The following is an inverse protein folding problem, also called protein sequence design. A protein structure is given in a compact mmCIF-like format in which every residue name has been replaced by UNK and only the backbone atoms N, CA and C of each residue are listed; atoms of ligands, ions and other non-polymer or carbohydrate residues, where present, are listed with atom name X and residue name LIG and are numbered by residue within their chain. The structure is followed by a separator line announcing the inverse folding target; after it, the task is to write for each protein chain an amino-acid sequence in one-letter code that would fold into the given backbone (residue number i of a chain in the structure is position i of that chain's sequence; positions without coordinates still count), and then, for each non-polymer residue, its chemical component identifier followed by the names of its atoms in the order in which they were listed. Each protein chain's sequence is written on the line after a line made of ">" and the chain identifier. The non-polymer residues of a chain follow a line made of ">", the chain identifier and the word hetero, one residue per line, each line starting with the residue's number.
data_IF_051015547134
#
_entry.id   IF_051015547134
#
_cell.length_a   1.000
_cell.length_b   1.000
_cell.length_c   1.000
_cell.angle_alpha   90.00
_cell.angle_beta   90.00
_cell.angle_gamma   90.00
#
_symmetry.space_group_name_H-M   'P 1'
#
loop_
_entity.id
_entity.type
_entity.pdbx_description
1 polymer ?
#
# COMPACT_ATOMS: atom_id res chain seq x y z
N UNK A 1 15.83 -21.77 -19.62
CA UNK A 1 16.24 -19.87 -19.45
C UNK A 1 16.32 -18.93 -20.19
N UNK A 2 17.00 -18.94 -21.16
CA UNK A 2 16.59 -17.95 -23.09
C UNK A 2 15.57 -18.03 -23.30
N UNK A 3 15.26 -19.35 -23.91
CA UNK A 3 13.61 -19.39 -24.22
C UNK A 3 12.60 -18.76 -24.00
N UNK A 4 12.23 -18.92 -22.58
CA UNK A 4 11.08 -18.13 -22.24
C UNK A 4 11.50 -16.65 -22.69
N UNK A 5 12.99 -16.03 -22.32
CA UNK A 5 12.83 -14.70 -23.06
C UNK A 5 13.12 -14.34 -24.31
N UNK A 6 13.58 -15.21 -24.93
CA UNK A 6 13.32 -15.17 -26.79
C UNK A 6 12.14 -15.19 -26.96
N UNK A 7 11.15 -15.64 -26.36
CA UNK A 7 9.75 -15.68 -26.63
C UNK A 7 8.90 -14.34 -26.31
N UNK A 8 9.33 -13.85 -24.98
CA UNK A 8 8.90 -12.49 -24.50
C UNK A 8 9.41 -11.40 -24.79
N UNK A 9 10.45 -11.75 -25.85
CA UNK A 9 10.92 -10.65 -26.65
C UNK A 9 10.61 -10.72 -28.25
N UNK A 10 9.63 -12.01 -28.45
CA UNK A 10 9.41 -11.79 -29.97
C UNK A 10 8.71 -10.69 -30.80
N UNK A 11 9.20 -10.28 -31.96
CA UNK A 11 9.01 -8.73 -32.27
C UNK A 11 8.76 -7.63 -31.48
N UNK A 12 9.97 -7.56 -30.45
CA UNK A 12 9.75 -6.87 -29.48
C UNK A 12 10.45 -5.37 -29.96
N UNK A 13 11.69 -5.58 -30.95
CA UNK A 13 12.38 -4.93 -31.29
C UNK A 13 12.19 -3.92 -33.15
N UNK A 14 12.56 -2.80 -33.07
CA UNK A 14 12.46 -1.97 -34.17
C UNK A 14 12.57 -2.79 -35.56
N UNK A 15 14.47 -3.30 -35.05
CA UNK A 15 15.02 -4.37 -36.09
C UNK A 15 15.97 -5.18 -35.12
N UNK A 16 16.54 -6.14 -36.02
CA UNK A 16 17.40 -7.35 -35.17
C UNK A 16 16.07 -7.77 -34.41
N UNK A 17 16.79 -8.94 -33.68
CA UNK A 17 16.57 -10.15 -32.73
C UNK A 17 16.91 -10.19 -32.05
N UNK A 18 16.19 -11.20 -30.95
CA UNK A 18 16.95 -11.93 -29.84
C UNK A 18 18.43 -11.92 -29.58
N UNK A 19 18.64 -12.84 -31.07
CA UNK A 19 20.20 -13.11 -31.31
C UNK A 19 21.02 -12.09 -31.36
N UNK A 20 20.96 -11.01 -32.21
CA UNK A 20 21.15 -9.63 -31.64
C UNK A 20 21.42 -8.69 -30.37
N UNK A 21 20.39 -8.91 -29.81
CA UNK A 21 20.95 -8.71 -27.96
C UNK A 21 21.89 -9.66 -27.72
N UNK A 22 21.70 -10.61 -27.79
CA UNK A 22 22.60 -11.41 -26.76
C UNK A 22 23.76 -11.84 -27.71
N UNK A 23 24.44 -11.66 -28.81
CA UNK A 23 25.71 -10.93 -29.72
C UNK A 23 26.56 -9.14 -29.02
N UNK A 24 25.52 -8.55 -28.52
CA UNK A 24 25.83 -7.37 -27.94
C UNK A 24 25.23 -6.07 -28.84
N UNK A 25 24.09 -6.18 -29.79
CA UNK A 25 24.16 -5.00 -30.18
C UNK A 25 22.98 -4.15 -29.77
N UNK A 26 22.81 -3.59 -29.96
CA UNK A 26 21.89 -2.38 -29.23
C UNK A 26 20.70 -2.09 -30.13
N UNK A 27 19.63 -2.45 -29.60
CA UNK A 27 18.61 -2.57 -30.15
C UNK A 27 17.71 -1.64 -29.55
N UNK A 28 16.50 -1.07 -30.90
CA UNK A 28 15.69 -0.43 -29.97
C UNK A 28 14.12 -1.31 -29.77
N UNK A 29 13.68 -1.18 -29.13
CA UNK A 29 12.11 -1.52 -28.12
C UNK A 29 10.82 -0.76 -29.40
N UNK A 30 10.42 -1.55 -29.92
CA UNK A 30 8.91 -1.09 -30.55
C UNK A 30 8.65 -0.17 -29.76
N UNK A 31 7.41 0.68 -30.16
CA UNK A 31 6.66 1.65 -28.94
C UNK A 31 5.45 1.14 -29.50
N UNK A 32 4.64 0.90 -28.44
CA UNK A 32 3.35 0.30 -28.21
C UNK A 32 2.43 1.37 -29.00
N UNK A 33 1.56 0.95 -30.30
CA UNK A 33 0.46 2.08 -30.94
C UNK A 33 -0.19 2.53 -29.78
N UNK A 34 -0.26 4.17 -30.23
CA UNK A 34 -1.13 5.30 -29.47
C UNK A 34 -2.68 5.15 -29.71
N UNK A 35 -2.68 4.45 -30.66
CA UNK A 35 -4.15 3.88 -30.70
C UNK A 35 -5.04 3.25 -30.56
N UNK A 36 -3.99 1.70 -30.43
CA UNK A 36 -4.53 0.55 -30.22
C UNK A 36 -4.54 0.25 -28.30
N UNK A 37 -5.80 -0.09 -28.05
CA UNK A 37 -6.23 -0.73 -26.64
C UNK A 37 -6.92 -1.55 -26.25
N UNK A 38 -6.17 -2.57 -25.69
CA UNK A 38 -6.71 -3.84 -25.20
C UNK A 38 -7.95 -3.85 -24.39
N UNK A 39 -8.79 -3.39 -24.42
CA UNK A 39 -10.14 -2.50 -23.67
C UNK A 39 -10.94 -3.55 -24.90
N UNK A 40 -12.48 -3.68 -24.20
CA UNK A 40 -13.41 -4.04 -24.83
C UNK A 40 -13.81 -3.16 -25.84
N UNK A 41 -13.75 -1.96 -26.02
CA UNK A 41 -14.26 -0.89 -26.91
C UNK A 41 -12.87 -0.97 -27.96
N UNK A 42 -11.48 -1.06 -27.76
CA UNK A 42 -10.69 -0.64 -28.59
C UNK A 42 -10.11 1.00 -27.80
N UNK A 43 -10.29 1.46 -27.23
CA UNK A 43 -10.21 2.82 -26.55
C UNK A 43 -10.10 2.80 -25.43
N UNK A 44 -9.72 4.45 -25.08
CA UNK A 44 -9.71 4.53 -23.38
C UNK A 44 -11.24 4.43 -22.60
N UNK A 45 -11.35 4.05 -22.11
CA UNK A 45 -12.51 3.72 -21.42
C UNK A 45 -12.82 4.77 -20.39
N UNK A 46 -13.90 5.68 -20.10
CA UNK A 46 -14.24 6.16 -19.32
C UNK A 46 -15.54 5.77 -18.16
N UNK A 47 -16.48 4.81 -18.91
CA UNK A 47 -17.16 4.06 -18.34
C UNK A 47 -16.80 2.45 -18.70
N UNK A 48 -16.20 1.54 -17.45
CA UNK A 48 -15.96 0.24 -17.76
C UNK A 48 -17.24 -0.56 -18.12
N UNK A 49 -17.72 -1.43 -18.77
CA UNK A 49 -18.74 -2.23 -19.58
C UNK A 49 -18.04 -3.58 -18.24
N UNK A 50 -17.16 -4.20 -18.29
CA UNK A 50 -16.99 -5.10 -17.28
C UNK A 50 -17.57 -4.75 -16.05
N UNK A 51 -17.11 -3.47 -15.38
CA UNK A 51 -17.60 -3.17 -14.01
C UNK A 51 -19.02 -3.21 -13.75
N UNK A 52 -19.70 -2.69 -14.75
CA UNK A 52 -21.40 -2.75 -15.19
C UNK A 52 -21.83 -4.08 -14.96
N UNK A 53 -21.19 -5.38 -15.64
CA UNK A 53 -21.29 -6.23 -16.11
C UNK A 53 -21.40 -7.38 -14.11
N UNK A 54 -20.28 -7.44 -14.10
CA UNK A 54 -20.15 -7.64 -12.75
C UNK A 54 -20.42 -7.39 -11.25
N UNK A 55 -21.58 -6.07 -11.60
CA UNK A 55 -22.26 -5.36 -11.14
C UNK A 55 -21.81 -3.91 -10.02
N UNK A 56 -20.82 -3.63 -10.17
CA UNK A 56 -19.72 -2.51 -9.76
C UNK A 56 -20.44 -0.79 -10.37
N UNK A 57 -20.04 0.27 -9.98
CA UNK A 57 -20.33 1.43 -10.41
C UNK A 57 -19.43 1.26 -11.86
N UNK A 58 -19.75 1.39 -12.97
CA UNK A 58 -18.91 1.57 -14.02
C UNK A 58 -18.38 3.24 -14.30
N UNK A 59 -18.24 3.88 -13.57
CA UNK A 59 -17.28 5.29 -13.26
C UNK A 59 -16.78 5.57 -11.95
N UNK A 60 -15.82 6.06 -11.59
CA UNK A 60 -14.86 5.69 -10.67
C UNK A 60 -15.92 6.74 -9.50
N UNK A 61 -16.33 6.06 -8.56
CA UNK A 61 -16.96 7.12 -6.88
C UNK A 61 -16.27 6.50 -5.88
N UNK A 62 -15.88 7.92 -5.28
CA UNK A 62 -15.70 8.19 -4.07
C UNK A 62 -15.94 7.97 -2.64
N UNK A 63 -16.17 6.48 -2.45
CA UNK A 63 -17.29 6.02 -1.54
C UNK A 63 -16.89 6.42 -0.20
N UNK A 64 -17.45 7.15 1.32
CA UNK A 64 -16.96 7.43 2.30
C UNK A 64 -16.54 6.07 3.09
N UNK A 65 -15.11 6.03 3.82
CA UNK A 65 -14.64 5.72 4.98
C UNK A 65 -15.82 5.91 6.08
N UNK A 66 -16.91 5.02 6.42
CA UNK A 66 -17.27 4.78 7.65
C UNK A 66 -16.37 4.40 9.08
N UNK A 67 -15.95 5.44 9.57
CA UNK A 67 -15.54 5.26 11.03
C UNK A 67 -16.29 5.45 11.86
N UNK A 68 -15.78 4.49 12.99
CA UNK A 68 -16.99 4.33 14.19
C UNK A 68 -16.28 5.40 15.18
N UNK A 69 -17.20 6.29 15.78
CA UNK A 69 -16.78 7.02 16.66
C UNK A 69 -15.73 6.63 17.88
N UNK A 70 -14.68 7.40 17.95
CA UNK A 70 -13.99 7.10 18.70
C UNK A 70 -12.35 6.05 18.09
N UNK A 71 -12.64 5.53 16.67
CA UNK A 71 -11.88 5.04 15.75
C UNK A 71 -10.55 6.20 15.18
N UNK A 72 -9.40 5.37 14.80
CA UNK A 72 -8.84 6.06 13.77
C UNK A 72 -8.60 5.06 13.02
N UNK A 73 -8.23 5.94 11.91
CA UNK A 73 -7.69 5.05 10.57
C UNK A 73 -6.26 5.19 10.67
N UNK A 74 -5.78 3.89 10.86
CA UNK A 74 -4.09 3.37 10.14
C UNK A 74 -3.21 3.78 9.02
N UNK A 75 -3.33 4.57 8.79
CA UNK A 75 -2.03 4.96 7.45
C UNK A 75 -1.00 4.27 7.83
N UNK A 76 -0.21 3.52 6.84
CA UNK A 76 1.57 2.82 6.43
C UNK A 76 2.04 3.27 5.35
N UNK A 77 3.10 3.86 5.44
CA UNK A 77 4.07 4.19 4.49
C UNK A 77 5.27 3.52 4.72
N UNK A 78 6.01 3.18 3.21
CA UNK A 78 7.36 3.19 3.36
C UNK A 78 8.35 4.04 4.07
N UNK A 79 9.38 4.11 4.76
CA UNK A 79 10.35 5.36 5.12
C UNK A 79 11.48 5.57 4.26
N UNK A 80 12.00 6.50 3.95
CA UNK A 80 13.52 6.43 3.29
C UNK A 80 14.65 5.36 3.42
N UNK A 81 14.69 4.89 4.76
CA UNK A 81 15.36 3.98 5.57
C UNK A 81 15.45 2.65 4.96
N UNK A 82 14.14 2.31 5.03
CA UNK A 82 13.99 0.56 4.80
C UNK A 82 12.95 0.50 3.56
N UNK A 83 14.01 -0.56 2.73
CA UNK A 83 12.80 -1.33 1.88
C UNK A 83 12.34 -2.42 1.97
N UNK A 84 10.89 -1.93 2.84
CA UNK A 84 10.64 -3.09 2.66
C UNK A 84 10.89 -3.20 4.33
N UNK A 85 11.48 -4.86 4.84
CA UNK A 85 11.62 -5.06 5.83
C UNK A 85 13.41 -4.85 5.82
N UNK A 86 14.23 -4.68 4.56
CA UNK A 86 15.68 -5.14 4.52
C UNK A 86 16.55 -3.30 5.00
N UNK A 87 17.47 -3.86 5.15
CA UNK A 87 18.65 -2.47 5.41
C UNK A 87 18.20 -2.36 7.16
N UNK A 88 17.84 -3.16 7.79
CA UNK A 88 17.78 -2.88 9.29
C UNK A 88 19.14 -3.39 10.15
N UNK A 89 19.84 -3.75 9.27
CA UNK A 89 21.41 -4.12 9.85
C UNK A 89 22.00 -2.68 9.50
N UNK A 90 21.88 -2.15 8.41
CA UNK A 90 22.15 -0.61 8.28
C UNK A 90 21.91 0.62 9.38
N UNK A 91 20.68 0.30 9.59
CA UNK A 91 19.85 1.85 10.25
C UNK A 91 19.17 1.48 11.65
N UNK A 92 18.96 0.24 12.04
CA UNK A 92 18.81 -0.63 13.15
C UNK A 92 17.14 -1.03 12.77
N UNK A 93 16.60 -1.80 13.48
CA UNK A 93 14.81 -1.99 13.66
C UNK A 93 14.14 -1.17 13.23
N UNK A 94 12.82 -1.59 12.27
CA UNK A 94 12.17 -0.43 11.93
C UNK A 94 11.38 0.17 13.41
N UNK A 95 11.40 1.47 13.46
CA UNK A 95 10.82 1.53 14.84
C UNK A 95 8.84 1.18 15.53
N UNK A 96 8.73 1.08 16.30
CA UNK A 96 7.68 0.24 16.94
C UNK A 96 7.02 1.47 17.13
N UNK A 97 6.68 2.75 16.14
CA UNK A 97 6.28 3.84 16.44
C UNK A 97 4.86 4.19 15.81
N UNK A 98 3.89 5.12 16.66
CA UNK A 98 2.78 5.62 16.15
C UNK A 98 2.63 6.99 15.95
N UNK A 99 2.42 7.63 15.18
CA UNK A 99 1.90 9.04 14.89
C UNK A 99 0.94 9.65 15.15
N UNK A 100 0.72 10.65 16.29
CA UNK A 100 -0.63 10.61 16.19
C UNK A 100 -0.90 12.63 16.42
N UNK A 101 -2.25 13.25 15.94
CA UNK A 101 -2.34 14.09 15.89
C UNK A 101 -2.15 14.85 17.21
N UNK A 102 -1.77 16.42 17.67
CA UNK A 102 -2.25 16.73 18.80
C UNK A 102 -3.38 16.74 19.53
N UNK A 103 -4.09 17.25 18.67
CA UNK A 103 -5.71 17.23 19.75
C UNK A 103 -6.24 15.90 19.99
N UNK A 104 -5.77 14.81 18.89
CA UNK A 104 -6.44 13.48 19.18
C UNK A 104 -5.78 12.99 20.74
N UNK A 105 -4.22 12.92 20.94
CA UNK A 105 -3.78 12.99 22.01
C UNK A 105 -4.36 13.94 23.06
N UNK A 106 -4.26 14.75 23.38
CA UNK A 106 -4.80 15.68 24.36
C UNK A 106 -6.72 15.06 24.85
N UNK A 107 -7.52 14.95 23.75
CA UNK A 107 -8.33 14.05 23.78
C UNK A 107 -8.77 12.73 24.65
N UNK A 108 -7.40 12.18 24.37
CA UNK A 108 -7.27 10.69 25.07
C UNK A 108 -6.47 11.04 26.32
N UNK A 109 -5.88 12.27 26.66
CA UNK A 109 -5.00 12.38 27.44
C UNK A 109 -3.57 11.30 27.22
N UNK A 110 -3.01 10.88 26.31
CA UNK A 110 -2.01 10.88 25.53
C UNK A 110 -0.76 11.93 25.56
N UNK A 111 0.44 11.52 26.29
CA UNK A 111 1.28 12.23 25.42
C UNK A 111 2.85 11.64 24.94
N UNK A 112 3.29 12.83 24.33
CA UNK A 112 4.59 12.49 23.94
C UNK A 112 5.58 11.19 24.40
N UNK A 113 5.84 9.62 23.82
CA UNK A 113 6.87 8.97 24.47
C UNK A 113 5.70 7.47 25.21
N UNK A 114 4.62 7.93 25.22
CA UNK A 114 3.55 6.96 26.08
C UNK A 114 3.32 5.77 25.32
N UNK A 115 3.32 4.46 26.09
CA UNK A 115 2.63 3.58 25.02
C UNK A 115 1.26 3.19 24.70
N UNK A 116 0.78 2.99 23.49
CA UNK A 116 -0.23 2.48 23.28
C UNK A 116 -0.35 1.35 22.79
N UNK A 117 -2.00 0.65 22.79
CA UNK A 117 -2.39 -0.35 22.24
C UNK A 117 -3.06 0.28 21.07
N UNK A 118 -3.06 -0.08 20.27
CA UNK A 118 -3.61 -0.11 18.70
C UNK A 118 -4.53 -1.30 18.38
N UNK A 119 -5.53 -1.24 18.30
CA UNK A 119 -6.23 -2.92 18.13
C UNK A 119 -7.72 -2.14 17.15
N UNK A 120 -7.79 -4.04 16.87
CA UNK A 120 -9.31 -3.96 16.45
C UNK A 120 -9.94 -5.34 16.33
N UNK A 121 -10.82 -5.78 15.46
CA UNK A 121 -11.48 -7.28 15.36
C UNK A 121 -9.93 -8.49 14.99
N UNK A 122 -8.97 -8.16 14.77
CA UNK A 122 -7.82 -8.58 14.07
C UNK A 122 -7.06 -9.05 15.10
N UNK A 123 -6.52 -8.09 15.77
CA UNK A 123 -5.53 -7.87 16.65
C UNK A 123 -5.32 -6.92 17.33
N UNK A 124 -3.88 -6.91 17.96
CA UNK A 124 -3.71 -5.53 18.93
C UNK A 124 -2.18 -5.39 18.99
N UNK A 125 -1.74 -4.32 18.75
CA UNK A 125 -0.16 -4.02 18.47
C UNK A 125 0.26 -2.85 19.79
N UNK A 126 1.41 -3.23 20.48
CA UNK A 126 1.95 -2.22 21.45
C UNK A 126 3.07 -1.10 20.32
N UNK A 127 2.57 0.08 20.53
CA UNK A 127 4.04 0.80 20.07
C UNK A 127 3.81 2.25 20.96
N UNK A 128 5.48 3.09 20.68
CA UNK A 128 5.48 4.19 21.41
C UNK A 128 4.78 5.33 20.42
N UNK A 129 4.43 6.34 21.27
CA UNK A 129 3.58 7.08 20.33
C UNK A 129 4.21 8.40 20.34
N UNK A 130 4.49 9.05 19.30
CA UNK A 130 4.91 10.90 18.34
C UNK A 130 4.04 11.41 18.61
N UNK A 131 3.79 12.60 19.35
CA UNK A 131 2.86 13.40 18.76
C UNK A 131 3.37 15.04 18.03
N UNK A 132 2.90 14.34 16.54
CA UNK A 132 2.69 15.56 15.25
C UNK A 132 1.78 16.30 14.84
N UNK A 133 1.35 17.13 14.45
CA UNK A 133 0.56 17.59 13.30
C UNK A 133 0.75 17.15 12.00
N UNK A 134 1.84 16.55 11.45
CA UNK A 134 1.77 16.10 10.21
C UNK A 134 0.61 14.90 9.68
N UNK A 135 0.16 14.37 10.64
CA UNK A 135 -1.46 13.21 10.03
C UNK A 135 -2.20 14.17 11.01
N UNK A 136 -3.64 14.06 9.96
CA UNK A 136 -4.45 14.41 10.04
C UNK A 136 -5.67 13.81 11.53
N UNK A 137 -6.06 14.88 11.93
CA UNK A 137 -6.83 14.52 13.32
C UNK A 137 -8.04 13.36 12.90
N UNK A 138 -8.21 12.45 13.84
CA UNK A 138 -8.59 11.04 13.57
C UNK A 138 -7.87 9.53 12.60
N UNK A 139 -6.60 10.36 12.22
CA UNK A 139 -5.48 9.34 11.83
C UNK A 139 -4.14 9.09 12.05
N UNK A 140 -3.80 8.07 12.47
CA UNK A 140 -2.74 7.57 12.72
C UNK A 140 -1.91 7.08 12.00
N UNK A 141 -0.21 6.97 12.10
CA UNK A 141 0.86 6.49 11.15
C UNK A 141 1.48 5.84 11.58
N UNK A 142 1.83 4.68 11.15
CA UNK A 142 2.83 4.08 11.26
C UNK A 142 3.88 3.49 10.34
N UNK A 143 5.30 3.22 9.99
CA UNK A 143 6.15 2.75 9.54
C UNK A 143 5.47 1.01 9.01
N UNK A 144 5.52 1.66 7.82
CA UNK A 144 5.13 0.00 6.79
C UNK A 144 5.86 -1.52 7.22
N UNK A 145 5.24 -1.96 8.00
CA UNK A 145 5.84 -3.05 8.04
C UNK A 145 6.64 -3.79 9.48
N UNK A 146 6.50 -2.30 10.29
CA UNK A 146 6.94 -2.49 11.73
C UNK A 146 6.68 -3.54 12.40
N UNK A 147 6.75 -3.87 13.62
CA UNK A 147 6.61 -5.22 14.38
C UNK A 147 6.48 -4.02 15.71
N UNK A 148 5.23 -4.29 17.09
CA UNK A 148 5.10 -3.58 17.93
C UNK A 148 6.52 -3.97 19.06
N UNK A 149 5.91 -3.42 20.55
CA UNK A 149 7.13 -3.36 21.15
C UNK A 149 7.25 -5.17 21.69
N UNK A 150 6.40 -6.17 21.53
CA UNK A 150 6.31 -7.43 21.47
C UNK A 150 6.80 -8.44 20.22
N UNK A 151 7.00 -7.48 19.83
CA UNK A 151 7.28 -8.27 18.54
C UNK A 151 6.01 -8.90 17.63
N UNK A 152 4.77 -8.23 17.67
CA UNK A 152 3.58 -8.77 16.79
C UNK A 152 3.97 -7.69 15.70
N UNK A 153 3.91 -8.33 14.09
CA UNK A 153 3.32 -8.20 13.36
C UNK A 153 2.58 -6.44 12.85
N UNK A 154 2.81 -5.59 12.79
CA UNK A 154 1.71 -4.48 12.82
C UNK A 154 0.91 -4.70 11.58
N UNK A 155 0.92 -5.75 10.50
CA UNK A 155 0.01 -6.31 9.62
C UNK A 155 -1.17 -7.40 9.88
N UNK A 156 -0.93 -7.49 11.37
CA UNK A 156 -1.79 -8.43 11.90
C UNK A 156 -3.15 -7.42 12.19
N UNK A 157 -2.67 -5.76 12.43
CA UNK A 157 -4.18 -5.45 11.92
C UNK A 157 -5.13 -5.48 10.80
N UNK A 158 -4.46 -5.77 9.76
CA UNK A 158 -4.66 -5.33 8.76
C UNK A 158 -5.79 -6.81 7.83
N UNK A 159 -6.94 -6.27 6.95
CA UNK A 159 -7.08 -7.38 6.32
C UNK A 159 -7.16 -7.80 5.20
N UNK A 160 -7.09 -9.05 5.13
CA UNK A 160 -6.51 -10.20 4.35
C UNK A 160 -7.91 -10.69 3.54
N UNK A 161 -8.60 -10.01 3.44
CA UNK A 161 -9.61 -9.92 2.42
C UNK A 161 -9.29 -8.70 1.09
N UNK A 162 -9.12 -9.51 -0.26
CA UNK A 162 -8.87 -8.73 -1.40
C UNK A 162 -10.27 -8.05 -2.07
N UNK A 163 -9.69 -7.30 -2.45
CA UNK A 163 -10.50 -5.98 -3.79
C UNK A 163 -11.21 -6.90 -4.18
N UNK A 164 -12.47 -6.49 -4.16
CA UNK A 164 -13.40 -7.53 -4.96
C UNK A 164 -12.99 -6.71 -6.68
N UNK A 165 -12.51 -6.01 -7.18
CA UNK A 165 -12.05 -5.15 -8.53
C UNK A 165 -10.55 -5.78 -7.97
N UNK A 166 -9.81 -6.56 -9.04
CA UNK A 166 -8.35 -6.41 -9.21
C UNK A 166 -7.57 -7.30 -8.34
N UNK A 167 -8.59 -7.88 -7.27
CA UNK A 167 -8.09 -8.52 -5.94
C UNK A 167 -6.78 -8.37 -5.37
N UNK A 168 -6.33 -6.69 -5.25
CA UNK A 168 -5.57 -6.08 -4.40
C UNK A 168 -5.79 -6.02 -2.90
N UNK A 169 -4.99 -5.51 -2.16
CA UNK A 169 -4.38 -5.26 -0.77
C UNK A 169 -5.53 -3.84 -0.21
N UNK A 170 -6.07 -3.96 0.87
CA UNK A 170 -7.09 -3.16 1.44
C UNK A 170 -6.25 -2.37 2.61
N UNK A 171 -5.08 -1.80 2.84
CA UNK A 171 -4.01 -1.46 3.48
C UNK A 171 -4.74 -0.31 4.17
N UNK A 172 -4.88 0.59 3.37
CA UNK A 172 -5.28 2.32 3.65
C UNK A 172 -6.78 2.34 3.96
N UNK A 173 -7.54 1.32 4.20
CA UNK A 173 -8.75 1.58 5.01
C UNK A 173 -9.01 1.10 6.44
N UNK A 174 -7.49 0.75 7.28
CA UNK A 174 -7.21 -0.13 8.33
C UNK A 174 -7.86 1.08 9.70
N UNK A 175 -9.05 0.35 10.22
CA UNK A 175 -9.65 1.33 11.52
C UNK A 175 -8.88 0.66 12.80
N UNK A 176 -8.68 1.15 13.56
CA UNK A 176 -8.26 0.94 14.59
C UNK A 176 -8.76 1.43 16.03
N UNK A 177 -8.89 1.33 17.49
CA UNK A 177 -8.65 2.18 18.44
C UNK A 177 -7.73 2.34 19.03
N UNK A 178 -7.53 3.43 20.04
CA UNK A 178 -6.17 3.93 20.49
C UNK A 178 -6.65 3.63 21.80
N UNK A 179 -5.72 3.45 22.67
CA UNK A 179 -5.73 3.16 23.94
C UNK A 179 -4.43 2.93 24.81
N UNK A 180 -4.11 4.16 25.60
CA UNK A 180 -3.09 3.97 26.82
C UNK A 180 -2.89 2.71 27.41
N UNK A 181 -1.61 2.19 27.16
CA UNK A 181 -1.42 0.73 28.16
C UNK A 181 -1.49 1.13 29.44
#
# INVERSE_FOLDING_TARGET
>A
AWSAVELALENAFEGGSFQSLISGEMLTFKTKPKNDYSTPSGKIEFYSSIAAEIGFNPMPIQTPLCIEKGNFILLTSATPKFTNTQFQEVYGAIPPVVTMNSQDAERLGIREGHIVTMANERGQVQVKVTISNTVPERVVWSPRQSEGLAGEPLNCLVSSNPQEIGSGPRFNSTTVTVTRH
#
